data_IF_559669752616
#
_entry.id   IF_559669752616
#
_cell.length_a   1.000
_cell.length_b   1.000
_cell.length_c   1.000
_cell.angle_alpha   90.00
_cell.angle_beta   90.00
_cell.angle_gamma   90.00
#
_symmetry.space_group_name_H-M   'P 1'
#
loop_
_entity.id
_entity.type
_entity.pdbx_description
1 polymer ?
#
# COMPACT_ATOMS: atom_id res chain seq x y z
N UNK A 1 15.26 -5.05 5.98
CA UNK A 1 13.90 -4.49 5.87
C UNK A 1 14.18 -4.11 4.52
N UNK A 2 13.35 -4.20 3.35
CA UNK A 2 13.33 -4.06 2.02
C UNK A 2 11.88 -3.22 1.83
N UNK A 3 11.51 -2.04 1.67
CA UNK A 3 10.32 -1.70 0.83
C UNK A 3 10.41 -1.23 -0.76
N UNK A 4 9.42 -2.04 -1.48
CA UNK A 4 9.24 -2.66 -3.21
C UNK A 4 8.09 -2.46 -3.15
N UNK A 5 7.62 -2.20 -4.32
CA UNK A 5 6.26 -2.70 -5.09
C UNK A 5 6.10 -3.82 -4.78
N UNK A 6 4.76 -4.15 -4.48
CA UNK A 6 4.34 -5.93 -4.54
C UNK A 6 4.43 -6.32 -5.97
N UNK A 7 4.42 -7.44 -6.12
CA UNK A 7 4.82 -8.30 -7.49
C UNK A 7 3.27 -9.16 -7.77
N UNK A 8 3.27 -9.32 -9.00
CA UNK A 8 1.42 -9.84 -9.32
C UNK A 8 1.27 -11.31 -8.40
N UNK A 9 2.44 -12.22 -8.71
CA UNK A 9 2.66 -13.33 -7.47
C UNK A 9 2.24 -13.30 -6.02
N UNK A 10 2.23 -12.21 -5.29
CA UNK A 10 2.07 -11.71 -4.19
C UNK A 10 0.41 -11.28 -4.12
N UNK A 11 -0.18 -11.24 -5.14
CA UNK A 11 -1.80 -10.83 -5.27
C UNK A 11 -2.67 -11.13 -4.04
N UNK A 12 -2.44 -12.75 -4.00
CA UNK A 12 -3.12 -13.33 -2.67
C UNK A 12 -2.59 -13.05 -1.30
N UNK A 13 -1.66 -12.62 -0.95
CA UNK A 13 -1.05 -12.42 0.35
C UNK A 13 -1.65 -10.74 0.44
N UNK A 14 -1.34 -9.77 -0.77
CA UNK A 14 -1.77 -8.28 -0.65
C UNK A 14 -3.57 -8.39 -0.37
N UNK A 15 -4.48 -9.54 -1.10
CA UNK A 15 -5.89 -9.53 -0.56
C UNK A 15 -5.97 -9.89 1.04
N UNK A 16 -4.98 -10.96 1.69
CA UNK A 16 -4.98 -11.24 2.84
C UNK A 16 -5.24 -9.99 3.47
N UNK A 17 -3.58 -9.65 3.32
CA UNK A 17 -3.29 -7.86 4.38
C UNK A 17 -4.55 -7.14 4.16
N UNK A 18 -5.47 -6.89 3.23
CA UNK A 18 -6.82 -6.01 3.13
C UNK A 18 -7.60 -6.99 4.16
N UNK A 19 -7.80 -7.98 4.29
CA UNK A 19 -9.01 -8.73 5.15
C UNK A 19 -8.47 -8.97 6.62
N UNK A 20 -7.22 -8.60 6.66
CA UNK A 20 -6.54 -8.38 8.14
C UNK A 20 -6.86 -7.02 8.41
N UNK A 21 -6.64 -6.38 7.98
CA UNK A 21 -6.66 -4.65 8.07
C UNK A 21 -8.41 -4.49 8.11
N UNK A 22 -9.45 -5.18 7.53
CA UNK A 22 -10.45 -5.27 7.75
C UNK A 22 -11.15 -5.49 9.01
N UNK A 23 -10.69 -6.94 9.57
CA UNK A 23 -10.68 -6.93 10.47
C UNK A 23 -10.20 -6.73 11.81
N UNK A 24 -8.92 -5.58 11.99
CA UNK A 24 -8.84 -5.34 12.62
C UNK A 24 -9.53 -3.86 13.49
N UNK A 25 -9.70 -3.26 11.56
CA UNK A 25 -10.78 -2.52 11.88
C UNK A 25 -12.54 -2.67 12.58
N UNK A 26 -12.92 -4.06 12.30
CA UNK A 26 -13.88 -4.14 12.76
C UNK A 26 -15.36 -4.41 11.52
N UNK A 27 -14.40 -4.12 10.97
CA UNK A 27 -15.61 -4.38 9.44
C UNK A 27 -14.85 -5.92 8.42
N UNK A 28 -14.89 -6.98 8.64
CA UNK A 28 -14.33 -7.87 7.88
C UNK A 28 -15.20 -8.76 6.80
N UNK A 29 -16.57 -7.95 7.42
CA UNK A 29 -17.59 -8.58 5.86
C UNK A 29 -17.75 -7.15 4.96
N UNK A 30 -17.04 -6.23 5.34
CA UNK A 30 -16.99 -5.28 3.85
C UNK A 30 -16.15 -5.09 2.56
N UNK A 31 -15.03 -6.65 2.73
CA UNK A 31 -14.05 -6.47 2.08
C UNK A 31 -15.12 -7.18 0.95
N UNK A 32 -15.25 -6.52 -0.45
CA UNK A 32 -15.78 -7.20 -1.84
C UNK A 32 -14.85 -7.30 -2.92
N UNK A 33 -13.95 -6.70 -2.88
CA UNK A 33 -12.38 -6.92 -4.03
C UNK A 33 -12.24 -8.64 -3.41
N UNK A 34 -11.59 -8.75 -5.32
CA UNK A 34 -11.21 -10.62 -5.27
C UNK A 34 -9.70 -10.17 -5.57
N UNK A 35 -9.16 -11.52 -5.39
CA UNK A 35 -7.29 -11.58 -6.55
C UNK A 35 -7.72 -11.18 -7.98
N UNK A 36 -8.78 -11.70 -8.83
CA UNK A 36 -9.14 -10.82 -10.13
C UNK A 36 -9.13 -9.25 -10.11
N UNK A 37 -9.44 -8.74 -9.42
CA UNK A 37 -10.01 -7.20 -9.76
C UNK A 37 -8.60 -6.68 -8.90
N UNK A 38 -8.03 -7.03 -8.19
CA UNK A 38 -6.51 -6.32 -7.43
C UNK A 38 -5.81 -6.62 -8.89
N UNK A 39 -5.82 -7.71 -9.36
CA UNK A 39 -4.40 -7.47 -10.81
C UNK A 39 -5.16 -6.79 -11.90
N UNK A 40 -6.30 -6.43 -12.35
CA UNK A 40 -6.51 -5.98 -12.90
C UNK A 40 -6.21 -4.00 -12.68
N UNK A 41 -5.67 -3.61 -11.82
CA UNK A 41 -6.02 -2.32 -10.77
C UNK A 41 -4.69 -2.17 -10.62
N UNK A 42 -4.12 -3.32 -9.76
CA UNK A 42 -2.98 -2.60 -8.89
C UNK A 42 -1.82 -3.22 -9.76
N UNK A 43 -1.46 -4.41 -10.67
CA UNK A 43 -1.09 -4.98 -11.04
C UNK A 43 -0.74 -4.91 -12.35
N UNK A 44 -1.12 -3.93 -13.25
CA UNK A 44 -1.81 -3.79 -14.58
C UNK A 44 -0.19 -2.64 -15.12
N UNK A 45 0.26 -2.38 -16.12
CA UNK A 45 1.07 -1.26 -16.50
C UNK A 45 0.84 -0.24 -16.17
N UNK A 46 -0.47 0.73 -16.66
CA UNK A 46 -1.09 1.37 -16.65
C UNK A 46 -1.91 1.35 -15.07
N UNK A 47 -1.40 0.95 -14.34
CA UNK A 47 -1.75 0.92 -12.80
C UNK A 47 -2.14 2.48 -12.16
N UNK A 48 -3.39 2.83 -11.47
CA UNK A 48 -4.31 4.01 -10.33
C UNK A 48 -3.74 4.27 -9.61
N UNK A 49 -3.62 2.86 -9.09
CA UNK A 49 -3.13 2.15 -7.51
C UNK A 49 -2.22 1.55 -7.42
N UNK A 50 -1.21 1.52 -6.12
CA UNK A 50 -0.39 1.13 -5.96
C UNK A 50 -0.10 0.54 -4.38
N UNK A 51 0.74 -0.49 -5.04
CA UNK A 51 0.99 -1.51 -3.46
C UNK A 51 2.43 -1.40 -3.29
N UNK A 52 2.61 -0.87 -1.99
CA UNK A 52 4.08 -1.39 -2.00
C UNK A 52 4.63 -1.87 -0.62
N UNK A 53 5.27 -2.95 -0.68
CA UNK A 53 5.20 -3.43 0.86
C UNK A 53 6.53 -3.44 1.41
N UNK A 54 6.72 -4.12 2.96
CA UNK A 54 7.68 -3.97 3.56
C UNK A 54 8.09 -5.77 4.37
N UNK A 55 9.35 -6.00 3.40
CA UNK A 55 9.81 -7.38 3.42
C UNK A 55 10.88 -7.52 4.42
N UNK A 56 10.75 -8.42 5.77
CA UNK A 56 11.81 -8.42 6.54
C UNK A 56 12.01 -10.03 6.19
N UNK A 57 13.61 -10.75 6.30
CA UNK A 57 13.68 -11.74 6.13
C UNK A 57 12.74 -12.91 4.80
N UNK A 58 12.75 -12.30 4.02
CA UNK A 58 11.98 -12.88 2.67
C UNK A 58 10.18 -12.92 3.49
N UNK A 59 9.85 -12.34 4.01
CA UNK A 59 8.49 -12.64 4.68
C UNK A 59 8.11 -11.34 4.45
N UNK A 60 6.54 -11.00 3.76
CA UNK A 60 6.01 -9.33 3.80
C UNK A 60 5.37 -9.30 5.45
N UNK A 61 5.75 -8.28 5.74
CA UNK A 61 5.64 -8.15 7.27
C UNK A 61 4.29 -6.97 6.89
N UNK A 62 4.31 -6.50 6.02
CA UNK A 62 3.05 -5.27 6.16
C UNK A 62 3.12 -4.61 4.57
N UNK A 63 2.24 -3.43 4.55
CA UNK A 63 1.84 -2.97 2.97
C UNK A 63 1.38 -1.35 3.10
N UNK A 64 1.55 -1.01 2.48
CA UNK A 64 0.97 0.58 2.29
C UNK A 64 0.12 0.53 0.98
N UNK A 65 -0.97 1.31 0.31
CA UNK A 65 -1.76 0.99 -0.53
C UNK A 65 -2.08 2.37 -0.77
N UNK A 66 -1.70 3.17 -2.02
CA UNK A 66 -2.02 4.55 -2.45
C UNK A 66 -2.24 4.88 -3.83
N UNK A 67 -2.80 5.78 -3.70
CA UNK A 67 -3.18 6.40 -5.19
C UNK A 67 -2.85 8.16 -5.13
N UNK A 68 -2.96 8.39 -6.28
CA UNK A 68 -2.54 10.26 -6.56
C UNK A 68 -4.19 10.81 -6.94
N UNK A 69 -3.81 11.85 -5.84
CA UNK A 69 -5.08 12.60 -5.80
C UNK A 69 -4.65 14.27 -6.66
N UNK A 70 -5.38 15.25 -6.55
CA UNK A 70 -4.82 16.45 -7.06
C UNK A 70 -5.24 17.55 -6.47
N UNK A 71 -4.62 19.02 -6.85
CA UNK A 71 -4.57 19.82 -6.19
C UNK A 71 -4.70 20.71 -6.82
N UNK A 72 -5.85 21.50 -7.54
CA UNK A 72 -6.23 22.35 -7.76
C UNK A 72 -4.96 24.08 -7.63
N UNK A 73 -5.19 24.19 -6.13
CA UNK A 73 -4.16 25.09 -5.68
C UNK A 73 -2.96 24.98 -5.81
N UNK A 74 -2.27 23.90 -5.86
CA UNK A 74 -1.17 23.74 -6.03
C UNK A 74 -1.00 23.19 -7.55
N UNK A 75 -1.83 23.00 -7.97
CA UNK A 75 -1.59 22.36 -9.91
C UNK A 75 -0.80 21.00 -10.26
N UNK A 76 -0.57 20.52 -8.71
CA UNK A 76 0.07 19.37 -8.70
C UNK A 76 -0.94 18.30 -7.93
N UNK A 77 -0.01 16.86 -8.52
CA UNK A 77 -0.71 15.56 -7.72
C UNK A 77 -0.12 15.39 -6.21
N UNK A 78 -0.56 14.89 -5.40
CA UNK A 78 -0.34 14.12 -4.04
C UNK A 78 -0.87 12.84 -4.10
N UNK A 79 0.09 12.44 -2.81
CA UNK A 79 -0.03 10.77 -3.01
C UNK A 79 -1.57 10.78 -1.64
N UNK A 80 -2.02 10.15 -1.96
CA UNK A 80 -3.31 9.86 -0.95
C UNK A 80 -3.18 8.21 -0.62
N UNK A 81 -2.98 7.68 0.84
CA UNK A 81 -2.93 7.12 1.81
C UNK A 81 -4.19 6.17 1.53
N UNK A 82 -4.34 5.00 1.03
CA UNK A 82 -5.69 4.11 1.16
C UNK A 82 -5.46 3.36 2.26
N UNK A 83 -4.63 2.22 2.56
CA UNK A 83 -4.25 1.24 3.55
C UNK A 83 -3.14 1.55 3.80
N UNK A 84 -2.64 1.51 5.29
CA UNK A 84 -1.61 1.01 5.78
C UNK A 84 -1.29 -0.12 6.50
N UNK A 85 -0.40 -1.34 6.97
CA UNK A 85 -1.23 -2.19 7.50
C UNK A 85 -0.02 -2.65 7.78
N UNK A 86 0.28 -3.04 8.95
CA UNK A 86 2.02 -4.04 9.23
C UNK A 86 0.78 -5.58 10.10
N UNK A 87 1.33 -6.51 10.13
CA UNK A 87 0.98 -7.46 11.03
C UNK A 87 1.15 -7.60 12.23
N UNK A 88 0.40 -8.24 12.81
CA UNK A 88 0.21 -8.01 14.83
C UNK A 88 2.46 -8.35 14.57
N UNK A 89 2.50 -9.60 14.40
CA UNK A 89 3.72 -9.67 14.62
C UNK A 89 5.29 -9.30 14.12
N UNK A 90 4.86 -8.28 13.57
CA UNK A 90 5.65 -7.37 13.30
C UNK A 90 5.82 -5.64 13.52
N UNK A 91 4.63 -5.22 14.82
CA UNK A 91 4.42 -4.24 15.03
C UNK A 91 5.80 -3.57 16.49
N UNK A 92 5.93 -2.63 16.66
CA UNK A 92 6.19 -1.88 17.27
C UNK A 92 7.86 -1.79 16.77
N UNK A 93 8.09 -2.08 15.85
CA UNK A 93 9.64 -1.98 14.84
C UNK A 93 10.29 -1.17 14.08
N UNK A 94 8.98 -0.25 14.17
CA UNK A 94 9.15 1.35 13.05
C UNK A 94 8.61 0.74 11.72
N UNK A 95 8.19 -0.53 10.97
CA UNK A 95 7.57 -0.47 9.93
C UNK A 95 7.05 0.44 9.02
N UNK A 96 6.01 0.72 9.85
CA UNK A 96 4.74 1.41 9.77
C UNK A 96 5.18 3.13 9.34
N UNK A 97 6.41 3.31 9.82
CA UNK A 97 6.39 4.63 9.70
C UNK A 97 7.70 4.76 8.55
N UNK A 98 8.29 3.57 8.65
CA UNK A 98 9.25 3.52 7.31
C UNK A 98 8.68 3.15 5.94
N UNK A 99 7.46 3.01 6.07
CA UNK A 99 6.38 2.79 4.66
C UNK A 99 6.44 4.30 4.59
N UNK A 100 5.79 4.86 5.59
CA UNK A 100 5.41 6.72 5.28
C UNK A 100 6.40 7.40 5.19
N UNK A 101 7.90 7.26 5.61
CA UNK A 101 8.92 7.81 4.95
C UNK A 101 9.45 7.39 3.75
N UNK A 102 8.67 6.21 3.22
CA UNK A 102 9.34 5.73 1.69
C UNK A 102 8.34 6.27 0.70
N UNK A 103 6.95 6.83 1.12
CA UNK A 103 5.93 7.26 0.56
C UNK A 103 6.69 8.94 0.59
N UNK A 104 6.99 9.95 1.27
CA UNK A 104 6.95 11.04 1.34
C UNK A 104 8.57 11.00 0.15
N UNK A 105 9.41 10.21 0.36
CA UNK A 105 10.56 10.00 -0.81
C UNK A 105 10.17 9.88 -2.14
N UNK A 106 8.61 9.29 -2.20
CA UNK A 106 8.64 9.24 -3.67
C UNK A 106 7.72 10.51 -3.86
N UNK A 107 7.08 11.40 -3.12
CA UNK A 107 6.45 12.00 -3.38
C UNK A 107 7.67 13.91 -3.71
N UNK A 108 8.53 13.63 -3.18
CA UNK A 108 9.94 14.14 -3.39
C UNK A 108 10.44 13.59 -4.63
N UNK A 109 10.61 12.80 -4.99
CA UNK A 109 11.36 12.51 -6.21
C UNK A 109 10.89 12.73 -7.43
N UNK A 110 9.43 12.69 -7.21
CA UNK A 110 8.07 12.39 -8.59
C UNK A 110 8.05 14.39 -8.51
N UNK A 111 7.89 14.92 -7.96
CA UNK A 111 7.62 16.15 -7.45
C UNK A 111 5.97 16.69 -7.31
N UNK A 112 5.54 15.90 -6.43
CA UNK A 112 4.51 15.71 -6.11
C UNK A 112 4.45 16.57 -4.91
N UNK A 113 3.27 17.87 -4.67
CA UNK A 113 2.83 18.68 -3.88
C UNK A 113 2.64 18.02 -2.29
N UNK A 114 2.21 16.84 -2.10
CA UNK A 114 2.12 16.33 -0.62
C UNK A 114 1.74 14.84 -1.04
#
# INVERSE_FOLDING_TARGET
MKIRPANKDEVGIVLQLIHDLAHYEKAPNEVEATEKELLETIFVEDARVFCDVVEVDGEIAGMAIWFLNYSTWQGKHGIYLEDLFIKPEFRGRGFGKALLQHLAKVCDERGYGR
#
